data_IF_145915263005
#
_entry.id   IF_145915263005
#
_cell.length_a   1.000
_cell.length_b   1.000
_cell.length_c   1.000
_cell.angle_alpha   90.00
_cell.angle_beta   90.00
_cell.angle_gamma   90.00
#
_symmetry.space_group_name_H-M   'P 1'
#
loop_
_entity.id
_entity.type
_entity.pdbx_description
1 polymer ?
#
# COMPACT_ATOMS: atom_id res chain seq x y z
N UNK A 1 -0.82 2.55 -8.71
CA UNK A 1 0.02 3.46 -9.09
C UNK A 1 -0.55 4.50 -9.62
N UNK A 2 -1.83 5.47 -10.22
CA UNK A 2 -2.10 6.49 -10.29
C UNK A 2 -2.42 7.17 -9.09
N UNK A 3 -3.05 6.75 -8.55
CA UNK A 3 -3.69 7.42 -6.92
C UNK A 3 -2.40 7.57 -5.76
N UNK A 4 -1.35 6.74 -6.02
CA UNK A 4 -0.26 7.30 -4.95
C UNK A 4 0.63 8.23 -6.03
N UNK A 5 0.77 8.23 -7.40
CA UNK A 5 1.46 9.54 -7.89
C UNK A 5 0.64 10.73 -8.34
N UNK A 6 -0.60 10.67 -7.94
CA UNK A 6 -1.46 12.12 -7.59
C UNK A 6 -1.22 12.85 -6.16
N UNK A 7 -0.97 11.57 -5.27
CA UNK A 7 -1.04 11.59 -4.11
C UNK A 7 0.27 12.55 -3.80
N UNK A 8 1.09 12.05 -3.73
CA UNK A 8 2.88 12.09 -4.06
C UNK A 8 3.09 13.89 -4.46
N UNK A 9 2.01 13.98 -5.49
CA UNK A 9 2.54 15.80 -6.32
C UNK A 9 1.20 16.41 -5.29
N UNK A 10 0.37 16.22 -4.43
CA UNK A 10 -0.85 16.90 -4.49
C UNK A 10 -0.49 18.63 -3.52
N UNK A 11 1.16 18.04 -2.84
CA UNK A 11 1.41 19.61 -1.74
C UNK A 11 2.85 19.28 -2.50
N UNK A 12 3.17 19.61 -4.01
CA UNK A 12 4.77 19.53 -4.31
C UNK A 12 5.93 18.67 -3.28
N UNK A 13 5.59 18.16 -2.14
CA UNK A 13 6.31 17.09 -1.30
C UNK A 13 7.37 15.97 -1.53
N UNK A 14 7.01 15.66 -2.96
CA UNK A 14 7.49 14.47 -3.47
C UNK A 14 7.68 14.30 -5.24
N UNK A 15 9.00 14.54 -5.08
CA UNK A 15 8.73 14.13 -7.11
C UNK A 15 9.18 12.20 -7.02
N UNK A 16 8.69 11.95 -8.54
CA UNK A 16 9.20 10.69 -8.44
C UNK A 16 10.44 10.88 -9.63
N UNK A 17 11.59 10.80 -9.01
CA UNK A 17 12.78 10.23 -9.84
C UNK A 17 12.68 9.06 -10.63
N UNK A 18 12.61 7.87 -9.93
CA UNK A 18 12.87 6.68 -10.35
C UNK A 18 11.78 5.40 -10.13
N UNK A 19 12.32 4.18 -10.70
CA UNK A 19 11.05 3.36 -10.44
C UNK A 19 11.11 1.97 -11.34
N UNK A 20 10.24 1.02 -10.90
CA UNK A 20 10.44 -0.39 -11.52
C UNK A 20 8.67 -0.32 -11.84
N UNK A 21 8.21 -0.38 -13.06
CA UNK A 21 6.86 0.04 -13.63
C UNK A 21 6.14 -0.96 -14.42
N UNK A 22 7.08 -2.02 -14.43
CA UNK A 22 6.44 -3.22 -15.07
C UNK A 22 7.69 -4.72 -15.01
N UNK A 23 6.98 -5.86 -15.31
CA UNK A 23 8.09 -6.60 -15.14
C UNK A 23 8.85 -6.89 -16.46
N UNK A 24 7.96 -6.07 -17.31
CA UNK A 24 8.80 -6.31 -19.06
C UNK A 24 9.90 -4.94 -19.17
N UNK A 25 11.13 -5.23 -19.26
CA UNK A 25 11.85 -4.03 -18.87
C UNK A 25 11.64 -2.68 -19.92
N UNK A 26 11.41 -3.53 -21.17
CA UNK A 26 11.20 -2.64 -22.18
C UNK A 26 9.53 -1.27 -21.97
N UNK A 27 8.72 -2.09 -20.96
CA UNK A 27 7.37 -1.84 -20.63
C UNK A 27 8.10 -0.90 -19.63
N UNK A 28 8.33 -0.76 -18.81
CA UNK A 28 8.86 -0.25 -17.85
C UNK A 28 9.82 0.93 -18.22
N UNK A 29 10.87 1.00 -18.38
CA UNK A 29 11.28 2.28 -19.54
C UNK A 29 10.78 2.80 -19.96
N UNK A 30 9.73 2.30 -21.06
CA UNK A 30 8.78 3.28 -22.11
C UNK A 30 7.27 4.18 -20.90
N UNK A 31 7.23 3.65 -19.86
CA UNK A 31 6.06 4.26 -18.84
C UNK A 31 6.85 4.85 -18.48
N UNK A 32 8.14 4.69 -17.49
CA UNK A 32 8.53 6.02 -16.93
C UNK A 32 9.36 7.25 -17.69
N UNK A 33 9.31 7.28 -19.24
CA UNK A 33 9.62 8.09 -19.74
C UNK A 33 8.55 9.31 -20.31
N UNK A 34 7.22 8.46 -20.31
CA UNK A 34 5.80 9.38 -20.04
C UNK A 34 5.96 9.96 -18.68
N UNK A 35 6.62 9.60 -18.07
CA UNK A 35 6.79 10.57 -16.26
C UNK A 35 7.89 11.14 -16.40
N UNK A 36 8.58 11.42 -16.88
CA UNK A 36 9.54 12.23 -17.48
C UNK A 36 11.06 11.69 -16.63
N UNK A 37 11.05 10.62 -16.34
CA UNK A 37 12.02 9.69 -15.21
C UNK A 37 13.13 9.77 -16.51
N UNK A 38 14.45 10.32 -16.15
CA UNK A 38 15.25 9.78 -17.02
C UNK A 38 15.53 7.74 -17.05
N UNK A 39 16.44 7.51 -18.18
CA UNK A 39 16.22 6.42 -18.93
C UNK A 39 17.08 5.50 -17.88
N UNK A 40 17.92 5.99 -17.29
CA UNK A 40 19.20 5.19 -16.17
C UNK A 40 18.64 4.68 -15.00
N UNK A 41 17.39 5.37 -14.50
CA UNK A 41 16.04 5.45 -13.28
C UNK A 41 15.00 4.69 -13.53
N UNK A 42 14.75 4.13 -14.86
CA UNK A 42 13.49 3.43 -15.27
C UNK A 42 14.42 1.90 -15.15
N UNK A 43 14.62 1.09 -13.69
CA UNK A 43 14.58 -0.35 -13.53
C UNK A 43 14.21 -1.13 -14.27
N UNK A 44 15.15 -2.65 -13.94
CA UNK A 44 13.91 -3.53 -14.93
C UNK A 44 13.46 -4.49 -13.30
N UNK A 45 14.38 -4.44 -12.43
CA UNK A 45 13.97 -4.83 -10.75
C UNK A 45 14.09 -3.77 -10.01
N UNK A 46 13.56 -4.37 -8.59
CA UNK A 46 13.34 -3.72 -7.42
C UNK A 46 14.64 -4.05 -7.02
N UNK A 47 15.42 -5.03 -6.78
CA UNK A 47 16.81 -5.39 -6.49
C UNK A 47 17.77 -4.38 -6.75
N UNK A 48 17.92 -4.25 -8.04
CA UNK A 48 18.64 -3.48 -9.03
C UNK A 48 18.46 -1.65 -9.01
N UNK A 49 17.18 -1.76 -8.83
CA UNK A 49 16.68 -0.34 -8.31
C UNK A 49 17.08 0.22 -7.04
N UNK A 50 16.74 -0.41 -5.54
CA UNK A 50 17.62 -1.08 -4.06
C UNK A 50 19.58 -0.49 -4.39
N UNK A 51 19.99 -1.40 -5.12
CA UNK A 51 21.17 -1.46 -5.28
C UNK A 51 21.67 0.08 -5.66
N UNK A 52 21.35 0.12 -6.92
CA UNK A 52 21.45 1.55 -7.65
C UNK A 52 21.29 2.80 -6.72
N UNK A 53 20.01 2.84 -6.72
CA UNK A 53 19.58 4.25 -5.92
C UNK A 53 20.05 4.44 -4.58
N UNK A 54 20.27 3.45 -4.02
CA UNK A 54 21.17 3.82 -2.61
C UNK A 54 22.48 4.07 -2.50
N UNK A 55 23.23 4.00 -3.45
CA UNK A 55 24.55 4.53 -3.95
C UNK A 55 24.93 5.96 -4.76
N UNK A 56 23.51 6.35 -5.21
CA UNK A 56 23.24 7.96 -5.79
C UNK A 56 23.52 8.77 -4.59
N UNK A 57 24.35 9.82 -4.93
CA UNK A 57 24.19 11.29 -3.69
C UNK A 57 22.78 11.57 -3.93
N UNK A 58 21.82 11.84 -5.06
CA UNK A 58 20.94 12.28 -5.52
C UNK A 58 19.43 10.91 -5.41
N UNK A 59 20.08 9.82 -4.57
CA UNK A 59 19.16 8.85 -4.53
C UNK A 59 17.70 8.84 -4.30
N UNK A 60 16.73 7.49 -4.50
CA UNK A 60 15.45 7.98 -3.56
C UNK A 60 15.46 8.07 -1.92
N UNK A 61 14.88 8.95 -1.60
CA UNK A 61 14.36 9.09 -0.03
C UNK A 61 13.41 7.55 0.07
N UNK A 62 12.79 7.48 -0.46
CA UNK A 62 11.14 6.80 -0.01
C UNK A 62 11.10 5.75 -1.57
N UNK A 63 10.48 4.64 -1.58
CA UNK A 63 9.62 3.99 -2.15
C UNK A 63 8.29 3.39 -1.85
N UNK A 64 7.62 3.67 -2.98
CA UNK A 64 5.79 3.60 -2.85
C UNK A 64 5.64 2.02 -3.68
N UNK A 65 5.62 1.43 -2.64
CA UNK A 65 5.40 -0.40 -2.92
C UNK A 65 3.68 -0.96 -3.35
N UNK A 66 3.47 -0.77 -4.42
CA UNK A 66 1.96 -0.81 -5.31
C UNK A 66 1.56 -2.23 -5.72
N UNK A 67 2.54 -3.07 -5.45
CA UNK A 67 2.65 -4.98 -5.96
C UNK A 67 1.68 -5.69 -5.30
N UNK A 68 1.29 -6.44 -5.92
CA UNK A 68 0.52 -7.69 -5.17
C UNK A 68 0.69 -8.12 -3.88
N UNK A 69 -0.12 -8.59 -2.76
CA UNK A 69 0.08 -8.38 -1.80
C UNK A 69 1.64 -9.43 -1.12
N UNK A 70 1.41 -10.45 -2.00
CA UNK A 70 2.21 -11.26 -1.70
C UNK A 70 4.11 -11.20 -2.74
N UNK A 71 4.15 -9.68 -3.00
CA UNK A 71 5.01 -9.66 -3.02
C UNK A 71 5.96 -8.33 -2.63
N UNK A 72 4.97 -7.69 -1.18
CA UNK A 72 5.16 -6.49 -0.29
C UNK A 72 6.56 -6.69 0.11
N UNK A 73 6.58 -8.16 1.34
CA UNK A 73 7.30 -7.94 2.34
C UNK A 73 8.74 -8.46 1.43
N UNK A 74 9.44 -8.98 0.00
CA UNK A 74 10.31 -9.25 -0.48
C UNK A 74 10.79 -8.22 -0.93
N UNK A 75 10.18 -7.16 -1.51
CA UNK A 75 10.50 -6.07 -2.16
C UNK A 75 11.08 -5.10 -0.84
N UNK A 76 10.01 -5.00 0.25
CA UNK A 76 10.48 -4.02 1.23
C UNK A 76 11.46 -4.42 1.67
N UNK A 77 11.76 -5.48 2.07
CA UNK A 77 13.20 -6.33 2.90
C UNK A 77 14.26 -5.33 1.92
N UNK A 78 13.94 -5.69 0.70
CA UNK A 78 15.43 -4.90 -0.26
C UNK A 78 15.86 -3.91 0.05
N UNK A 79 14.73 -2.97 0.16
CA UNK A 79 14.55 -1.50 0.50
C UNK A 79 15.13 -0.85 2.26
N UNK A 80 15.10 -1.39 2.74
CA UNK A 80 15.18 -1.64 4.03
C UNK A 80 16.64 -2.08 4.46
N UNK A 81 16.92 -3.19 3.80
CA UNK A 81 18.55 -3.08 3.90
C UNK A 81 19.32 -1.91 3.30
N UNK A 82 18.80 -1.33 2.77
CA UNK A 82 19.40 0.12 2.04
C UNK A 82 19.11 0.79 2.70
N UNK A 83 18.49 0.54 3.50
CA UNK A 83 18.23 2.22 4.36
C UNK A 83 17.24 3.42 3.55
N UNK A 84 16.42 2.33 2.99
CA UNK A 84 15.22 3.62 2.26
C UNK A 84 13.81 3.47 3.02
N UNK A 85 13.14 4.62 2.94
CA UNK A 85 12.09 4.51 3.67
C UNK A 85 11.05 3.82 2.72
N UNK A 86 10.02 3.41 3.22
CA UNK A 86 9.01 2.75 2.45
C UNK A 86 7.63 3.21 2.94
N UNK A 87 6.92 3.69 1.65
CA UNK A 87 5.26 3.70 1.72
C UNK A 87 4.81 2.10 1.45
N UNK A 88 4.12 1.47 1.43
CA UNK A 88 3.26 0.21 1.14
C UNK A 88 1.54 0.16 1.23
N UNK A 89 1.91 0.35 0.11
CA UNK A 89 -0.19 -0.15 -0.10
C UNK A 89 -0.34 -1.53 1.11
N UNK A 90 -1.48 -1.95 1.54
CA UNK A 90 -2.18 -2.66 1.93
C UNK A 90 -2.42 -4.13 0.72
N UNK A 91 -2.14 -5.05 1.91
CA UNK A 91 -2.40 -5.31 3.18
C UNK A 91 -0.85 -5.10 3.27
N UNK A 92 -0.26 -5.26 4.47
CA UNK A 92 1.02 -5.01 5.37
C UNK A 92 1.77 -6.38 4.49
N UNK A 93 1.52 -7.86 4.51
CA UNK A 93 1.98 -9.29 3.83
C UNK A 93 1.00 -9.74 3.10
N UNK A 94 1.35 -10.48 2.85
CA UNK A 94 0.21 -11.85 1.92
C UNK A 94 -0.21 -12.59 2.90
N UNK A 95 0.91 -13.24 3.68
CA UNK A 95 -0.05 -14.13 5.16
C UNK A 95 0.94 -13.39 6.93
N UNK A 96 0.65 -14.27 7.37
CA UNK A 96 1.14 -13.60 9.08
C UNK A 96 2.59 -14.49 8.77
N UNK A 97 3.37 -15.23 8.45
CA UNK A 97 4.59 -15.03 8.65
C UNK A 97 5.01 -14.07 8.18
N UNK A 98 4.94 -13.43 7.03
CA UNK A 98 5.77 -12.32 6.26
C UNK A 98 5.66 -11.24 6.94
N UNK A 99 4.42 -11.19 7.37
CA UNK A 99 4.13 -9.93 8.30
C UNK A 99 5.31 -9.70 9.69
N UNK A 100 4.95 -11.26 10.45
CA UNK A 100 6.02 -11.46 11.41
C UNK A 100 7.34 -10.74 11.11
N UNK A 101 7.65 -11.64 10.10
CA UNK A 101 9.52 -11.64 9.31
C UNK A 101 9.76 -9.73 8.69
N UNK A 102 8.89 -9.05 8.34
CA UNK A 102 8.86 -8.25 8.10
C UNK A 102 8.86 -6.72 9.40
N UNK A 103 7.83 -7.01 9.95
CA UNK A 103 7.61 -6.20 11.27
C UNK A 103 8.90 -6.96 12.40
N UNK A 104 9.27 -7.39 12.51
CA UNK A 104 10.87 -8.02 12.94
C UNK A 104 12.07 -7.03 12.32
N UNK A 105 11.99 -7.25 10.98
CA UNK A 105 13.13 -6.07 10.58
C UNK A 105 12.74 -4.72 10.59
N UNK A 106 11.65 -4.52 10.28
CA UNK A 106 11.30 -2.68 10.76
C UNK A 106 11.56 -2.46 12.32
N UNK A 107 11.31 -3.29 12.97
CA UNK A 107 11.64 -2.81 14.47
C UNK A 107 13.13 -2.64 14.88
N UNK A 108 13.79 -3.78 14.11
CA UNK A 108 15.52 -3.56 14.40
C UNK A 108 16.40 -2.86 13.23
N UNK A 109 15.50 -2.04 12.56
CA UNK A 109 16.31 -1.18 11.73
C UNK A 109 15.69 0.55 12.37
N UNK A 110 16.13 1.17 12.52
CA UNK A 110 15.43 2.46 13.95
C UNK A 110 15.90 3.71 12.67
N UNK A 111 16.65 3.05 11.38
CA UNK A 111 17.04 4.01 10.34
C UNK A 111 16.03 4.58 9.11
N UNK A 112 15.03 3.60 9.23
CA UNK A 112 13.55 3.67 8.16
C UNK A 112 12.34 4.19 8.98
N UNK A 113 11.69 4.79 8.19
CA UNK A 113 9.98 4.68 8.39
C UNK A 113 9.62 4.26 7.43
N UNK A 114 8.81 3.23 7.76
CA UNK A 114 7.69 2.43 7.31
C UNK A 114 6.73 2.57 7.53
N UNK A 115 5.46 3.11 6.16
CA UNK A 115 3.94 3.52 6.48
C UNK A 115 3.22 2.83 5.89
N UNK A 116 2.13 2.41 5.96
CA UNK A 116 1.03 1.57 5.46
C UNK A 116 -0.27 2.35 4.85
N UNK A 117 -0.57 2.52 4.01
CA UNK A 117 -1.46 2.99 3.29
C UNK A 117 -3.19 2.57 3.94
N UNK A 118 -3.33 2.77 5.18
CA UNK A 118 -4.79 2.58 5.57
C UNK A 118 -5.36 3.97 5.18
N UNK A 119 -5.84 4.16 3.96
CA UNK A 119 -6.21 5.87 3.68
C UNK A 119 -7.91 6.31 4.04
N UNK A 120 -8.96 4.75 4.66
CA UNK A 120 -10.08 4.97 5.11
C UNK A 120 -9.79 5.73 6.67
N UNK A 121 -8.86 4.90 7.43
CA UNK A 121 -9.43 5.98 8.84
C UNK A 121 -8.60 7.20 8.74
N UNK A 122 -8.36 7.72 7.88
CA UNK A 122 -7.58 8.94 7.71
C UNK A 122 -8.81 9.73 6.90
N UNK A 123 -10.21 9.70 6.66
CA UNK A 123 -11.06 9.94 6.34
C UNK A 123 -11.89 11.31 7.23
N UNK A 124 -11.72 12.60 6.92
CA UNK A 124 -12.47 13.80 7.78
C UNK A 124 -13.37 12.71 8.45
N UNK A 125 -14.21 12.65 7.62
CA UNK A 125 -15.82 12.16 8.75
C UNK A 125 -15.51 10.68 9.90
N UNK A 126 -14.18 9.97 9.36
CA UNK A 126 -14.28 9.17 9.98
C UNK A 126 -13.18 9.75 11.22
N UNK A 127 -12.64 10.39 11.28
CA UNK A 127 -11.84 11.26 12.36
C UNK A 127 -12.46 12.24 13.12
N UNK A 128 -13.79 13.01 12.56
CA UNK A 128 -14.92 13.79 13.23
C UNK A 128 -15.73 12.82 14.26
N UNK A 129 -16.19 11.35 13.28
CA UNK A 129 -16.81 10.50 14.27
C UNK A 129 -16.28 10.33 15.63
N UNK A 130 -14.67 10.04 15.93
CA UNK A 130 -13.75 9.90 16.55
C UNK A 130 -13.85 11.12 17.65
N UNK A 131 -14.10 12.30 17.70
CA UNK A 131 -13.93 13.46 18.29
C UNK A 131 -15.25 13.54 18.27
N UNK A 132 -16.64 12.83 18.37
CA UNK A 132 -17.64 13.12 18.86
C UNK A 132 -18.31 12.38 19.91
N UNK A 133 -17.21 10.95 19.39
CA UNK A 133 -17.25 9.94 20.67
C UNK A 133 -16.41 9.93 21.70
N UNK A 134 -15.10 10.58 21.50
CA UNK A 134 -14.73 11.10 23.01
C UNK A 134 -15.33 12.38 23.48
N UNK A 135 -15.90 13.09 22.88
CA UNK A 135 -16.83 14.06 23.66
C UNK A 135 -18.21 13.85 24.58
N UNK A 136 -18.02 12.69 24.23
CA UNK A 136 -19.53 11.79 24.64
C UNK A 136 -21.05 12.50 24.00
N UNK A 137 -20.79 12.60 22.79
CA UNK A 137 -21.73 13.15 21.81
C UNK A 137 -22.80 12.49 21.65
N UNK A 138 -22.67 10.82 21.82
CA UNK A 138 -23.41 9.71 21.70
C UNK A 138 -23.37 8.79 22.79
N UNK A 139 -22.83 9.18 24.06
CA UNK A 139 -22.94 8.49 25.38
C UNK A 139 -21.84 7.61 24.89
N UNK A 140 -22.00 6.43 26.14
CA UNK A 140 -21.28 5.34 25.96
C UNK A 140 -21.42 4.40 24.69
N UNK A 141 -20.50 3.66 24.34
CA UNK A 141 -20.59 2.77 23.47
C UNK A 141 -21.01 1.52 23.90
N UNK A 142 -22.18 0.76 23.58
CA UNK A 142 -22.23 -0.45 23.88
C UNK A 142 -21.98 -1.41 22.59
N UNK A 143 -22.59 -0.92 21.44
CA UNK A 143 -22.14 -2.17 20.04
C UNK A 143 -21.93 -1.50 19.11
N UNK A 144 -21.15 -1.58 18.12
CA UNK A 144 -20.57 -1.29 17.32
C UNK A 144 -20.60 -2.20 16.00
N UNK A 145 -21.15 -1.86 15.15
CA UNK A 145 -21.21 -2.29 13.87
C UNK A 145 -20.93 -1.84 12.84
N UNK A 146 -19.91 -2.72 11.46
CA UNK A 146 -18.90 -1.76 10.86
C UNK A 146 -19.44 -3.05 9.72
N UNK A 147 -20.24 -2.25 8.56
CA UNK A 147 -20.42 -3.07 6.93
C UNK A 147 -19.55 -2.23 6.15
N UNK A 148 -18.66 -3.08 5.02
CA UNK A 148 -18.13 -2.51 3.88
C UNK A 148 -18.78 -3.55 2.59
N UNK A 149 -20.13 -3.33 2.08
CA UNK A 149 -20.48 -3.68 0.95
C UNK A 149 -19.99 -3.42 -0.20
N UNK A 150 -19.34 -4.23 -1.34
CA UNK A 150 -18.56 -4.38 -2.46
C UNK A 150 -19.60 -4.65 -3.42
N UNK A 151 -19.87 -4.13 -4.52
CA UNK A 151 -20.04 -4.61 -6.02
C UNK A 151 -18.98 -5.37 -7.10
N UNK A 152 -17.95 -5.02 -6.57
CA UNK A 152 -17.06 -4.85 -8.00
C UNK A 152 -16.74 -6.42 -7.85
N UNK A 153 -17.11 -7.60 -7.23
CA UNK A 153 -16.95 -8.79 -7.49
C UNK A 153 -18.29 -9.42 -8.27
N UNK A 154 -19.40 -8.69 -8.68
CA UNK A 154 -20.87 -9.05 -9.02
C UNK A 154 -20.59 -8.90 -10.58
N UNK A 155 -20.43 -10.30 -10.67
CA UNK A 155 -20.09 -10.43 -12.40
C UNK A 155 -21.23 -9.60 -13.37
N UNK A 156 -22.73 -9.24 -13.17
CA UNK A 156 -23.30 -8.72 -13.63
C UNK A 156 -23.39 -7.21 -14.51
N UNK A 157 -22.56 -6.74 -13.67
CA UNK A 157 -22.60 -5.01 -13.94
C UNK A 157 -21.65 -4.60 -15.07
N UNK A 158 -20.66 -5.76 -15.00
CA UNK A 158 -19.24 -5.35 -15.72
C UNK A 158 -18.94 -6.23 -16.72
N UNK A 159 -18.87 -5.72 -18.16
CA UNK A 159 -18.78 -6.06 -19.33
C UNK A 159 -17.53 -7.71 -18.97
N UNK A 160 -18.04 -8.94 -19.19
CA UNK A 160 -17.84 -9.62 -18.08
C UNK A 160 -16.07 -10.62 -18.86
N UNK A 161 -16.10 -10.65 -20.12
CA UNK A 161 -14.70 -11.11 -20.55
C UNK A 161 -13.33 -10.18 -20.16
N UNK A 162 -13.67 -9.33 -20.16
CA UNK A 162 -12.44 -8.01 -19.97
C UNK A 162 -11.95 -8.08 -18.52
N UNK A 163 -13.14 -7.23 -17.82
CA UNK A 163 -12.68 -7.69 -16.35
C UNK A 163 -12.27 -9.12 -15.58
N UNK A 164 -13.18 -10.10 -16.15
CA UNK A 164 -12.54 -11.61 -15.19
C UNK A 164 -10.97 -11.96 -15.65
N UNK A 165 -10.36 -11.21 -16.54
CA UNK A 165 -9.08 -11.66 -16.43
C UNK A 165 -8.26 -10.83 -15.97
N UNK A 166 -8.92 -9.47 -16.04
CA UNK A 166 -8.17 -8.26 -15.22
C UNK A 166 -8.04 -8.57 -13.32
N UNK A 167 -9.24 -8.94 -12.81
CA UNK A 167 -9.71 -9.43 -11.60
C UNK A 167 -9.16 -10.75 -10.92
N UNK A 168 -9.00 -11.70 -12.25
CA UNK A 168 -8.90 -13.51 -11.63
C UNK A 168 -7.56 -13.40 -10.53
N UNK A 169 -7.22 -12.55 -10.54
CA UNK A 169 -5.64 -12.35 -9.66
C UNK A 169 -5.82 -11.87 -8.48
N UNK A 170 -7.17 -11.01 -7.80
CA UNK A 170 -7.46 -10.82 -6.96
C UNK A 170 -8.57 -11.70 -6.04
N UNK A 171 -8.68 -12.60 -6.81
CA UNK A 171 -9.55 -13.82 -5.71
C UNK A 171 -8.62 -15.24 -5.87
N UNK A 172 -7.41 -14.76 -6.62
CA UNK A 172 -6.12 -16.23 -6.16
C UNK A 172 -5.32 -15.96 -5.19
N UNK A 173 -5.82 -16.85 -4.13
CA UNK A 173 -5.31 -17.06 -3.00
C UNK A 173 -3.88 -17.15 -2.91
N UNK A 174 -3.09 -17.34 -3.59
CA UNK A 174 -1.52 -17.25 -4.18
C UNK A 174 -0.97 -16.65 -4.26
N UNK A 175 -2.25 -15.07 -4.80
CA UNK A 175 -1.53 -13.92 -4.85
C UNK A 175 -1.95 -13.05 -3.90
N UNK A 176 -3.02 -13.26 -3.36
CA UNK A 176 -3.54 -12.13 -2.72
C UNK A 176 -3.45 -12.40 -1.09
N UNK A 177 -3.37 -13.92 -0.83
CA UNK A 177 -3.24 -14.72 0.60
C UNK A 177 -4.72 -15.48 0.55
N UNK A 178 -4.51 -16.25 1.99
CA UNK A 178 -5.91 -17.08 2.69
C UNK A 178 -6.93 -16.18 2.47
N UNK A 179 -7.01 -14.91 2.41
CA UNK A 179 -8.16 -14.16 3.14
C UNK A 179 -8.51 -13.47 1.83
N UNK A 180 -8.83 -13.60 0.99
CA UNK A 180 -8.62 -12.31 -0.26
C UNK A 180 -9.77 -11.23 0.24
N UNK A 181 -11.01 -11.32 1.31
CA UNK A 181 -12.06 -10.31 1.00
C UNK A 181 -11.22 -9.36 2.36
N UNK A 182 -10.85 -10.55 3.31
CA UNK A 182 -10.19 -9.38 4.61
C UNK A 182 -9.57 -8.45 4.03
N UNK A 183 -8.78 -9.20 3.19
CA UNK A 183 -7.12 -8.51 2.78
C UNK A 183 -7.98 -7.23 2.15
N UNK A 184 -8.62 -7.21 1.46
CA UNK A 184 -8.84 -6.01 0.75
C UNK A 184 -9.89 -5.08 0.89
N UNK A 185 -10.89 -5.48 1.65
CA UNK A 185 -11.94 -4.61 2.77
C UNK A 185 -11.80 -4.44 4.23
N UNK A 186 -11.38 -5.69 4.55
CA UNK A 186 -11.75 -5.98 6.09
C UNK A 186 -10.99 -5.56 6.80
N UNK A 187 -9.61 -5.44 6.08
CA UNK A 187 -8.70 -4.14 7.08
C UNK A 187 -8.82 -2.91 7.26
N UNK A 188 -9.56 -2.34 6.51
CA UNK A 188 -10.26 -1.17 6.40
C UNK A 188 -11.20 -1.03 7.39
N UNK A 189 -12.65 -2.01 7.27
CA UNK A 189 -13.60 -1.87 8.59
C UNK A 189 -12.83 -2.21 9.72
N UNK A 190 -12.11 -3.36 9.68
CA UNK A 190 -11.74 -3.22 11.25
C UNK A 190 -10.00 -2.21 11.61
N UNK A 191 -9.46 -1.71 11.19
CA UNK A 191 -8.83 -0.24 11.44
C UNK A 191 -9.64 0.69 11.63
N UNK A 192 -11.18 1.17 10.87
CA UNK A 192 -12.03 2.52 11.00
C UNK A 192 -12.54 2.02 12.46
N UNK A 193 -12.79 0.75 13.02
CA UNK A 193 -13.25 0.28 13.97
C UNK A 193 -12.72 0.88 14.90
N UNK A 194 -11.17 0.46 15.04
CA UNK A 194 -10.06 0.62 15.68
C UNK A 194 -9.98 1.89 16.27
N UNK A 195 -9.74 3.05 15.30
CA UNK A 195 -9.62 4.24 15.27
C UNK A 195 -10.82 4.86 15.82
N UNK A 196 -12.25 4.51 15.54
CA UNK A 196 -12.95 5.51 16.19
C UNK A 196 -13.18 4.94 17.48
N UNK A 197 -13.32 3.50 17.83
CA UNK A 197 -13.64 2.40 19.52
C UNK A 197 -12.33 3.00 20.38
N UNK A 198 -11.75 2.76 19.83
CA UNK A 198 -10.10 2.89 20.78
C UNK A 198 -9.63 4.25 21.17
N UNK A 199 -9.71 4.34 22.55
CA UNK A 199 -8.65 5.25 23.23
C UNK A 199 -7.42 5.12 22.70
N UNK A 200 -6.56 6.39 21.78
CA UNK A 200 -5.30 6.07 22.32
C UNK A 200 -4.56 6.13 23.06
N UNK A 201 -3.80 5.29 22.81
CA UNK A 201 -2.90 4.92 24.49
C UNK A 201 -1.25 6.11 23.61
#
# INVERSE_FOLDING_TARGET
GHVHRISARFDDKYEIVAGVFSRNAKLSINFGKTLGISKDRCYSTFKEMALKESKRNDGIQVVSIMTPPSSHQIIAEKFIEKNINIISDKPFAGNLDQAKKLYKKIKSNKKIKYALTHNYSAYPMVREAKVLIEKGKIGKIEYVNVEYIQDWSDGTKINVRNAKKKLKWKIDNKIVGASAVLNEIGTHAYLSLIHISEPTR
#
